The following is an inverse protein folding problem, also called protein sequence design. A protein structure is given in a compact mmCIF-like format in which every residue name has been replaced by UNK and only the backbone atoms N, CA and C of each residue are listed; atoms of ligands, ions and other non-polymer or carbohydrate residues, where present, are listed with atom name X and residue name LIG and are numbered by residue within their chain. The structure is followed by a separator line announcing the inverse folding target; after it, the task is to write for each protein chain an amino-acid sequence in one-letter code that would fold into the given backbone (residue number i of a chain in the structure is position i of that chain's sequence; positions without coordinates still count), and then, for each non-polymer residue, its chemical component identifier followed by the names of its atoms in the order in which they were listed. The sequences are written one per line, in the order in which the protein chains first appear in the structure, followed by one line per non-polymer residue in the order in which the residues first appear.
data_IF_162464285065
#
_entry.id   IF_162464285065
#
_cell.length_a   1.000
_cell.length_b   1.000
_cell.length_c   1.000
_cell.angle_alpha   90.00
_cell.angle_beta   90.00
_cell.angle_gamma   90.00
#
_symmetry.space_group_name_H-M   'P 1'
#
loop_
_entity.id
_entity.type
_entity.pdbx_description
1 polymer ?
#
# COMPACT_ATOMS: atom_id res chain seq x y z
N UNK A 1 -7.23 -3.17 -13.62
CA UNK A 1 -5.78 -3.20 -13.39
C UNK A 1 -5.19 -2.41 -12.36
N UNK A 2 -5.23 -1.10 -12.19
CA UNK A 2 -4.70 -0.77 -11.38
C UNK A 2 -5.26 -0.82 -10.28
N UNK A 3 -6.81 -0.84 -10.03
CA UNK A 3 -7.61 -0.96 -8.84
C UNK A 3 -7.64 -2.64 -8.06
N UNK A 4 -7.67 -3.52 -8.62
CA UNK A 4 -6.83 -5.30 -8.81
C UNK A 4 -5.36 -5.04 -7.71
N UNK A 5 -4.53 -3.97 -8.25
CA UNK A 5 -3.19 -4.02 -7.63
C UNK A 5 -3.75 -3.51 -5.85
N UNK A 6 -4.13 -2.05 -6.19
CA UNK A 6 -4.28 -1.94 -4.80
C UNK A 6 -5.31 -2.65 -3.78
N UNK A 7 -6.35 -3.25 -4.66
CA UNK A 7 -7.08 -4.13 -3.93
C UNK A 7 -6.13 -5.08 -2.94
N UNK A 8 -5.10 -5.78 -3.91
CA UNK A 8 -4.35 -6.68 -3.48
C UNK A 8 -3.20 -6.38 -2.26
N UNK A 9 -2.83 -5.14 -2.72
CA UNK A 9 -2.27 -4.65 -1.73
C UNK A 9 -2.69 -4.36 -0.43
N UNK A 10 -3.76 -3.95 -0.36
CA UNK A 10 -4.41 -3.66 0.57
C UNK A 10 -4.81 -5.07 1.31
N UNK A 11 -5.24 -6.08 1.19
CA UNK A 11 -5.55 -7.95 1.22
C UNK A 11 -4.47 -7.98 2.14
N UNK A 12 -2.95 -7.94 1.38
CA UNK A 12 -1.72 -8.15 2.17
C UNK A 12 -1.88 -8.02 3.50
N UNK A 13 -1.52 -6.56 3.25
CA UNK A 13 -1.36 -5.35 4.89
C UNK A 13 -2.52 -5.96 5.72
N UNK A 14 -3.65 -6.03 5.07
CA UNK A 14 -5.17 -6.50 6.43
C UNK A 14 -4.12 -8.34 6.59
N UNK A 15 -4.10 -9.12 5.58
CA UNK A 15 -3.97 -10.02 6.67
C UNK A 15 -2.27 -10.27 7.22
N UNK A 16 -1.25 -9.36 6.72
CA UNK A 16 -0.05 -9.32 7.88
C UNK A 16 0.17 -8.74 9.17
N UNK A 17 -0.63 -7.78 9.06
CA UNK A 17 -0.78 -6.90 10.05
C UNK A 17 -2.75 -5.94 11.05
N UNK A 18 -3.68 -7.11 10.51
CA UNK A 18 -4.90 -7.18 10.33
C UNK A 18 -4.83 -5.50 10.00
N UNK A 19 -6.23 -5.06 10.58
CA UNK A 19 -6.93 -3.95 10.20
C UNK A 19 -6.36 -2.42 9.92
N UNK A 20 -6.16 -2.51 8.63
CA UNK A 20 -5.75 -1.47 8.06
C UNK A 20 -6.01 0.04 8.33
N UNK A 21 -5.08 1.54 8.61
CA UNK A 21 -5.70 2.31 8.63
C UNK A 21 -6.37 3.11 7.41
N UNK A 22 -7.38 4.06 7.80
CA UNK A 22 -8.13 4.74 6.07
C UNK A 22 -6.92 5.83 5.95
N UNK A 23 -5.95 6.01 6.46
CA UNK A 23 -5.03 6.61 5.98
C UNK A 23 -4.22 6.20 4.95
N UNK A 24 -3.86 5.04 5.13
CA UNK A 24 -3.28 3.89 4.13
C UNK A 24 -3.99 3.57 2.94
N UNK A 25 -5.16 3.34 2.76
CA UNK A 25 -6.25 3.21 2.17
C UNK A 25 -6.52 4.34 1.03
N UNK A 26 -6.73 5.90 1.77
CA UNK A 26 -6.83 7.10 1.47
C UNK A 26 -5.07 7.21 0.04
N UNK A 27 -4.60 7.07 0.64
CA UNK A 27 -3.15 7.45 0.21
C UNK A 27 -2.72 6.59 -0.64
N UNK A 28 -3.16 5.60 -0.80
CA UNK A 28 -2.67 4.19 -1.88
C UNK A 28 -3.79 4.37 -3.14
N UNK A 29 -5.21 4.98 -2.74
CA UNK A 29 -5.84 5.65 -3.95
C UNK A 29 -5.53 6.62 -4.18
N UNK A 30 -4.81 7.39 -3.91
CA UNK A 30 -4.31 8.87 -5.09
C UNK A 30 -3.17 8.48 -5.81
N UNK A 31 -2.66 7.57 -5.78
CA UNK A 31 -1.12 6.53 -6.42
C UNK A 31 -2.29 5.94 -7.35
N UNK A 32 -1.70 6.39 -9.27
CA UNK A 32 -2.12 6.20 -10.05
C UNK A 32 -0.73 5.76 -11.12
N UNK A 33 0.16 6.13 -10.70
CA UNK A 33 1.56 5.33 -11.13
C UNK A 33 1.64 3.87 -11.00
N UNK A 34 1.62 2.67 -12.64
CA UNK A 34 1.97 1.64 -12.09
C UNK A 34 2.46 0.90 -11.83
N UNK A 35 3.73 1.64 -11.92
CA UNK A 35 5.51 0.89 -11.32
C UNK A 35 5.54 1.59 -10.05
N UNK A 36 4.80 2.58 -9.77
CA UNK A 36 4.78 3.07 -8.12
C UNK A 36 3.96 1.95 -7.26
N UNK A 37 2.79 1.34 -7.64
CA UNK A 37 1.97 0.59 -7.21
C UNK A 37 2.78 -0.81 -7.43
N UNK A 38 3.48 -1.01 -8.22
CA UNK A 38 4.04 -2.71 -8.09
C UNK A 38 5.22 -2.28 -6.80
N UNK A 39 5.60 -1.59 -6.76
CA UNK A 39 7.23 -1.13 -5.80
C UNK A 39 5.92 -1.51 -4.19
N UNK A 40 5.12 -0.75 -4.59
CA UNK A 40 4.09 -0.87 -2.98
C UNK A 40 3.83 -2.49 -2.57
N UNK A 41 3.18 -2.78 -4.16
CA UNK A 41 3.08 -4.50 -3.44
C UNK A 41 4.39 -5.27 -3.29
N UNK A 42 5.47 -4.95 -3.40
CA UNK A 42 6.96 -5.59 -3.03
C UNK A 42 6.97 -5.19 -2.05
N UNK A 43 6.75 -3.80 -1.52
CA UNK A 43 6.73 -3.24 0.06
C UNK A 43 5.67 -3.93 1.22
N UNK A 44 4.71 -4.21 0.54
CA UNK A 44 3.33 -5.22 1.23
C UNK A 44 3.97 -6.15 1.67
N UNK A 45 4.81 -7.12 1.28
CA UNK A 45 5.39 -8.25 1.75
C UNK A 45 6.42 -8.48 2.74
N UNK A 46 7.24 -6.97 2.82
CA UNK A 46 8.59 -7.28 3.38
C UNK A 46 8.66 -6.19 4.44
N UNK A 47 7.35 -5.33 4.56
CA UNK A 47 7.70 -4.13 5.75
C UNK A 47 7.44 -4.98 6.93
N UNK A 48 8.18 -4.48 7.93
CA UNK A 48 7.72 -4.72 9.26
C UNK A 48 6.71 -3.81 10.15
N UNK A 49 6.03 -3.36 9.59
CA UNK A 49 4.42 -2.85 10.25
C UNK A 49 3.89 -1.93 8.92
N UNK A 50 2.68 -1.59 9.49
CA UNK A 50 1.99 -0.73 8.82
C UNK A 50 2.29 0.74 8.83
N UNK A 51 3.23 1.23 9.62
CA UNK A 51 3.65 1.87 9.71
C UNK A 51 5.23 3.10 8.85
N UNK A 52 5.66 2.00 8.59
CA UNK A 52 6.73 1.62 8.08
C UNK A 52 6.30 1.38 6.68
N UNK A 53 4.99 0.55 6.25
CA UNK A 53 4.60 1.08 5.15
C UNK A 53 3.55 2.41 4.45
N UNK A 54 2.93 2.72 5.89
CA UNK A 54 2.40 4.58 5.62
C UNK A 54 3.61 5.37 5.02
N UNK A 55 4.61 5.60 6.33
CA UNK A 55 5.74 6.06 5.50
C UNK A 55 5.81 6.11 3.79
N UNK A 56 6.21 4.98 3.33
CA UNK A 56 6.67 5.00 2.00
C UNK A 56 5.57 5.65 1.03
N UNK A 57 4.72 5.14 1.46
CA UNK A 57 3.16 5.55 0.59
C UNK A 57 2.94 6.84 0.27
N UNK A 58 3.24 7.44 1.54
CA UNK A 58 3.08 8.73 1.43
C UNK A 58 4.10 9.45 0.97
N UNK A 59 5.26 9.06 0.87
CA UNK A 59 6.61 9.28 -0.10
C UNK A 59 6.61 8.98 -1.70
N UNK A 60 5.58 8.30 -1.89
CA UNK A 60 5.11 7.70 -3.06
C UNK A 60 3.91 8.35 -4.02
N UNK A 61 2.94 9.15 -2.89
CA UNK A 61 2.25 9.66 -3.50
C UNK A 61 2.03 11.25 -4.14
N UNK A 62 3.36 12.06 -3.94
CA UNK A 62 3.94 12.87 -4.12
C UNK A 62 4.59 12.97 -5.56
#
# INVERSE_FOLDING_TARGET
MKEGLKEAIIEILDERFGSITQEISSAMNKIDDVDKLKSLNRIALKCKSLEEFSELVTKMEN
#
